data_IF_735026466925
#
_entry.id   IF_735026466925
#
_cell.length_a   1.000
_cell.length_b   1.000
_cell.length_c   1.000
_cell.angle_alpha   90.00
_cell.angle_beta   90.00
_cell.angle_gamma   90.00
#
_symmetry.space_group_name_H-M   'P 1'
#
loop_
_entity.id
_entity.type
_entity.pdbx_description
1 polymer ?
#
# COMPACT_ATOMS: atom_id res chain seq x y z
N UNK A 1 15.69 19.08 -42.54
CA UNK A 1 14.71 19.59 -43.00
C UNK A 1 13.34 18.84 -42.41
N UNK A 2 12.61 19.54 -41.95
CA UNK A 2 11.43 19.53 -41.46
C UNK A 2 10.80 18.65 -42.22
N UNK A 3 10.51 17.79 -41.69
CA UNK A 3 9.21 16.79 -41.86
C UNK A 3 8.31 17.05 -40.42
N UNK A 4 7.43 18.01 -40.52
CA UNK A 4 6.29 18.12 -39.75
C UNK A 4 5.34 16.83 -40.28
N UNK A 5 5.34 15.71 -39.70
CA UNK A 5 4.10 14.84 -39.57
C UNK A 5 3.07 14.95 -38.49
N UNK A 6 2.01 15.41 -39.09
CA UNK A 6 0.46 16.08 -38.77
C UNK A 6 0.25 14.72 -38.12
N UNK A 7 0.47 14.31 -36.75
CA UNK A 7 -0.69 13.40 -36.23
C UNK A 7 -1.95 13.45 -35.59
N UNK A 8 -2.69 13.21 -35.93
CA UNK A 8 -3.86 13.67 -35.27
C UNK A 8 -3.89 13.24 -33.65
N UNK A 9 -4.00 14.12 -32.94
CA UNK A 9 -4.43 14.12 -31.59
C UNK A 9 -5.61 13.50 -31.35
N UNK A 10 -5.56 12.07 -30.74
CA UNK A 10 -6.47 11.34 -30.07
C UNK A 10 -6.77 11.67 -28.65
N UNK A 11 -7.86 12.47 -29.07
CA UNK A 11 -8.54 13.03 -27.90
C UNK A 11 -9.23 12.43 -27.03
N UNK A 12 -8.52 11.61 -25.81
CA UNK A 12 -9.18 10.77 -25.01
C UNK A 12 -9.84 11.39 -24.13
N UNK A 13 -10.16 12.73 -24.33
CA UNK A 13 -10.96 13.36 -23.16
C UNK A 13 -12.49 13.24 -22.68
N UNK A 14 -12.20 12.25 -21.31
CA UNK A 14 -13.35 11.91 -20.90
C UNK A 14 -14.15 13.23 -20.47
N UNK A 15 -15.75 13.00 -20.24
CA UNK A 15 -16.00 14.30 -19.68
C UNK A 15 -15.76 14.27 -18.18
N UNK A 16 -15.46 15.54 -17.53
CA UNK A 16 -15.22 15.65 -16.20
C UNK A 16 -15.91 14.86 -14.95
N UNK A 17 -16.24 13.12 -14.64
CA UNK A 17 -16.45 12.71 -13.74
C UNK A 17 -16.26 13.27 -12.92
N UNK A 18 -17.25 14.57 -12.21
CA UNK A 18 -16.91 15.06 -10.85
C UNK A 18 -17.45 13.65 -9.97
N UNK A 19 -15.87 13.29 -9.08
CA UNK A 19 -16.10 12.57 -8.15
C UNK A 19 -16.54 13.28 -6.59
N UNK A 20 -17.96 13.00 -5.69
CA UNK A 20 -18.17 13.17 -4.69
C UNK A 20 -17.22 14.59 -3.90
N UNK A 21 -17.73 15.52 -3.70
CA UNK A 21 -16.48 17.00 -3.38
C UNK A 21 -16.20 16.37 -2.14
N UNK A 22 -14.34 16.64 -2.07
CA UNK A 22 -14.35 16.38 -0.60
C UNK A 22 -15.63 16.75 0.77
N UNK A 23 -15.25 15.95 1.26
CA UNK A 23 -16.31 16.16 2.26
C UNK A 23 -16.26 17.36 3.51
N UNK A 24 -15.23 18.12 3.25
CA UNK A 24 -14.96 19.55 3.62
C UNK A 24 -16.17 20.43 3.39
N UNK A 25 -16.89 19.95 2.67
CA UNK A 25 -17.88 21.62 1.90
C UNK A 25 -19.54 21.45 2.46
N UNK A 26 -19.75 20.60 2.95
CA UNK A 26 -20.92 20.61 3.81
C UNK A 26 -21.32 21.33 5.24
N UNK A 27 -20.31 21.74 5.81
CA UNK A 27 -20.35 22.33 7.15
C UNK A 27 -20.55 23.97 7.25
N UNK A 28 -21.82 24.26 7.55
CA UNK A 28 -22.07 25.49 8.03
C UNK A 28 -20.79 26.57 8.57
N UNK A 29 -20.63 27.80 8.92
CA UNK A 29 -19.50 28.42 10.01
C UNK A 29 -20.21 27.74 11.07
N UNK A 30 -19.84 27.23 11.85
CA UNK A 30 -20.83 27.43 13.28
C UNK A 30 -19.66 27.10 14.39
N UNK A 31 -19.20 27.69 15.15
CA UNK A 31 -18.86 27.38 16.54
C UNK A 31 -17.97 26.04 16.40
N UNK A 32 -16.53 26.39 16.92
CA UNK A 32 -15.40 25.29 17.39
C UNK A 32 -15.84 24.93 19.01
N UNK A 33 -16.92 23.93 19.08
CA UNK A 33 -17.38 23.28 20.25
C UNK A 33 -16.34 22.07 20.65
N UNK A 34 -15.38 22.15 21.85
CA UNK A 34 -14.79 21.07 21.83
C UNK A 34 -15.37 19.59 21.95
N UNK A 35 -14.73 18.68 21.36
CA UNK A 35 -15.50 17.55 20.92
C UNK A 35 -16.13 17.13 22.26
N UNK A 36 -17.43 16.91 22.62
CA UNK A 36 -17.94 16.22 23.40
C UNK A 36 -17.20 14.68 23.20
N UNK A 37 -16.96 14.00 24.20
CA UNK A 37 -16.50 12.80 24.04
C UNK A 37 -17.79 11.40 23.56
N UNK A 38 -17.69 10.70 22.62
CA UNK A 38 -18.64 10.17 21.55
C UNK A 38 -19.18 9.18 23.17
N UNK A 39 -20.71 8.85 23.28
CA UNK A 39 -21.27 8.15 23.49
C UNK A 39 -20.74 6.80 23.62
N UNK A 40 -20.63 5.83 25.02
CA UNK A 40 -19.39 4.96 24.61
C UNK A 40 -20.48 3.82 24.08
N UNK A 41 -22.10 3.48 24.02
CA UNK A 41 -22.73 2.41 23.02
C UNK A 41 -22.32 3.14 21.60
N UNK A 42 -22.49 4.11 20.98
CA UNK A 42 -21.38 4.44 19.92
C UNK A 42 -20.25 4.59 19.34
N UNK A 43 -19.29 4.07 20.27
CA UNK A 43 -17.89 3.83 19.97
C UNK A 43 -17.81 2.73 20.04
N UNK A 44 -18.07 1.60 20.80
CA UNK A 44 -17.93 0.00 20.95
C UNK A 44 -19.02 -0.60 19.16
N UNK A 45 -20.47 0.11 18.94
CA UNK A 45 -20.34 -0.24 17.87
C UNK A 45 -19.66 0.23 16.72
N UNK A 46 -18.71 1.61 16.59
CA UNK A 46 -17.80 1.69 15.56
C UNK A 46 -16.61 0.63 15.78
N UNK A 47 -16.57 0.26 17.09
CA UNK A 47 -15.69 -0.84 17.45
C UNK A 47 -15.94 -2.55 16.73
N UNK A 48 -17.25 -2.76 16.63
CA UNK A 48 -17.55 -3.96 15.78
C UNK A 48 -17.45 -3.88 14.64
N UNK A 49 -18.37 -2.88 13.76
CA UNK A 49 -17.74 -2.73 12.56
C UNK A 49 -16.30 -2.29 12.29
N UNK A 50 -15.45 -1.61 12.77
CA UNK A 50 -14.50 -2.01 12.19
C UNK A 50 -13.74 -3.74 12.28
N UNK A 51 -14.01 -4.22 13.37
CA UNK A 51 -13.39 -5.82 13.07
C UNK A 51 -13.94 -6.76 12.54
N UNK A 52 -15.22 -6.49 11.94
CA UNK A 52 -16.27 -7.00 11.32
C UNK A 52 -16.07 -6.63 9.72
N UNK A 53 -15.76 -5.85 8.90
CA UNK A 53 -15.45 -4.91 7.57
C UNK A 53 -14.35 -4.40 6.97
N UNK A 54 -13.45 -4.05 8.58
CA UNK A 54 -12.23 -2.99 7.83
C UNK A 54 -10.89 -3.97 8.64
N UNK A 55 -10.83 -4.83 9.54
CA UNK A 55 -9.69 -5.65 9.99
C UNK A 55 -9.32 -6.73 9.00
N UNK A 56 -10.01 -7.46 8.44
CA UNK A 56 -9.27 -8.34 7.32
C UNK A 56 -8.77 -7.31 6.39
N UNK A 57 -8.86 -6.48 5.71
CA UNK A 57 -8.02 -5.59 4.92
C UNK A 57 -6.41 -5.11 5.35
N UNK A 58 -6.79 -4.44 6.67
CA UNK A 58 -5.60 -3.97 7.50
C UNK A 58 -5.20 -5.24 9.05
N UNK A 59 -5.05 -6.32 8.88
CA UNK A 59 -5.36 -6.99 9.84
C UNK A 59 -3.91 -6.38 11.52
N UNK A 60 -3.91 -5.65 11.23
CA UNK A 60 -2.57 -4.88 12.51
C UNK A 60 -3.28 -5.24 13.74
N UNK A 61 -4.54 -5.11 14.42
CA UNK A 61 -5.27 -5.43 15.68
C UNK A 61 -5.43 -6.48 16.12
N UNK A 62 -5.51 -6.79 17.11
CA UNK A 62 -5.93 -8.57 17.83
C UNK A 62 -7.23 -7.82 18.47
N UNK A 63 -8.75 -8.37 18.06
CA UNK A 63 -10.03 -7.62 18.68
C UNK A 63 -9.82 -8.37 19.96
N UNK A 64 -9.77 -9.59 20.71
CA UNK A 64 -9.44 -9.49 22.00
C UNK A 64 -8.36 -9.15 22.63
N UNK A 65 -7.17 -8.59 22.52
CA UNK A 65 -6.72 -7.79 22.89
C UNK A 65 -6.77 -6.59 22.86
N UNK A 66 -7.05 -6.26 22.21
CA UNK A 66 -7.88 -4.48 21.68
C UNK A 66 -9.08 -4.16 23.19
N UNK A 67 -9.54 -5.26 23.32
CA UNK A 67 -10.88 -5.15 24.18
C UNK A 67 -10.07 -4.89 25.87
N UNK A 68 -9.14 -6.39 26.01
CA UNK A 68 -8.51 -6.36 27.17
C UNK A 68 -7.77 -5.44 27.49
N UNK A 69 -6.63 -4.47 26.32
CA UNK A 69 -6.40 -3.52 27.30
C UNK A 69 -7.16 -1.79 27.27
N UNK A 70 -8.79 -1.88 26.67
CA UNK A 70 -9.31 -0.83 26.98
C UNK A 70 -10.20 -0.89 28.33
N UNK A 71 -10.26 -2.26 28.62
CA UNK A 71 -10.80 -2.47 29.97
C UNK A 71 -9.77 -2.71 31.20
N UNK A 72 -8.44 -2.87 30.64
CA UNK A 72 -7.10 -2.70 31.63
C UNK A 72 -6.64 -1.34 32.10
N UNK A 73 -6.47 -0.31 30.50
CA UNK A 73 -5.77 0.61 31.00
C UNK A 73 -7.30 1.75 30.02
N UNK A 74 -8.36 2.08 30.67
CA UNK A 74 -9.17 2.75 29.71
C UNK A 74 -8.61 4.09 30.13
N UNK A 75 -7.83 5.12 30.62
CA UNK A 75 -7.89 6.56 30.84
C UNK A 75 -6.22 6.71 29.96
N UNK A 76 -5.80 5.47 29.70
CA UNK A 76 -4.57 5.57 29.04
C UNK A 76 -4.60 6.06 28.07
N UNK A 77 -3.87 7.82 27.50
CA UNK A 77 -3.45 8.16 26.20
C UNK A 77 -3.18 6.95 25.42
N UNK A 78 -3.06 6.29 25.10
CA UNK A 78 -2.39 4.93 23.93
C UNK A 78 -3.22 4.16 23.88
N UNK A 79 -4.11 4.19 24.76
CA UNK A 79 -5.71 3.15 24.72
C UNK A 79 -6.56 3.98 23.61
N UNK A 80 -6.95 5.39 24.76
CA UNK A 80 -8.19 6.19 24.29
C UNK A 80 -7.36 6.39 22.39
N UNK A 81 -6.52 6.61 21.99
CA UNK A 81 -6.06 7.18 20.72
C UNK A 81 -6.31 6.01 19.62
N UNK A 82 -5.59 4.59 19.91
CA UNK A 82 -6.25 3.40 19.19
C UNK A 82 -8.34 3.39 19.30
N UNK A 83 -8.52 3.64 20.64
CA UNK A 83 -10.18 3.44 20.59
C UNK A 83 -10.80 4.38 19.50
N UNK A 84 -10.50 5.89 19.51
CA UNK A 84 -11.22 6.65 18.45
C UNK A 84 -10.40 6.29 17.45
N UNK A 85 -9.10 6.10 17.02
CA UNK A 85 -8.63 5.29 16.18
C UNK A 85 -9.27 4.43 15.03
N UNK A 86 -9.26 3.05 15.67
CA UNK A 86 -10.25 2.30 15.44
C UNK A 86 -12.36 2.70 14.69
N UNK A 87 -12.49 3.52 16.26
CA UNK A 87 -13.60 3.70 15.69
C UNK A 87 -13.75 4.71 14.43
N UNK A 88 -12.74 5.46 14.11
CA UNK A 88 -12.72 6.55 13.17
C UNK A 88 -12.75 5.67 11.66
N UNK A 89 -12.25 4.58 11.56
CA UNK A 89 -12.19 3.97 10.24
C UNK A 89 -13.66 2.79 10.19
N UNK A 90 -13.87 2.66 11.63
CA UNK A 90 -15.35 1.96 11.45
C UNK A 90 -16.15 3.35 10.61
N UNK A 91 -16.04 4.37 10.68
CA UNK A 91 -17.21 5.50 10.45
C UNK A 91 -16.82 5.53 9.07
N UNK A 92 -15.92 4.61 8.56
CA UNK A 92 -15.46 5.24 7.07
C UNK A 92 -16.62 3.77 6.50
N UNK A 93 -16.54 2.63 6.67
CA UNK A 93 -17.67 1.39 6.27
C UNK A 93 -18.93 1.89 7.09
N UNK A 94 -19.22 2.18 7.81
CA UNK A 94 -20.41 2.96 8.61
C UNK A 94 -21.31 3.73 8.05
N UNK A 95 -22.20 3.67 6.94
CA UNK A 95 -23.61 4.35 6.50
C UNK A 95 -23.70 5.22 7.78
N UNK A 96 -24.40 4.95 8.57
CA UNK A 96 -25.17 5.22 9.93
C UNK A 96 -24.49 6.01 10.53
N UNK A 97 -22.64 5.92 10.77
CA UNK A 97 -22.04 6.51 11.56
C UNK A 97 -20.81 7.03 10.40
N UNK A 98 -21.34 7.40 9.47
CA UNK A 98 -20.46 8.41 8.95
C UNK A 98 -19.99 10.09 9.58
N UNK A 99 -21.18 10.53 9.35
CA UNK A 99 -21.42 11.73 10.61
C UNK A 99 -20.22 12.00 11.38
N UNK A 100 -19.49 10.92 12.12
CA UNK A 100 -19.06 10.81 13.22
C UNK A 100 -17.56 11.09 13.37
N UNK A 101 -17.24 10.97 11.54
CA UNK A 101 -15.37 10.74 11.42
C UNK A 101 -14.88 12.16 11.96
N UNK A 102 -15.38 13.09 12.19
CA UNK A 102 -14.62 14.15 12.66
C UNK A 102 -14.79 14.61 13.97
N UNK A 103 -15.42 13.63 14.90
CA UNK A 103 -15.23 13.97 16.16
C UNK A 103 -14.11 12.90 16.49
N UNK A 104 -14.34 11.55 16.00
CA UNK A 104 -13.12 10.65 15.98
C UNK A 104 -11.81 10.81 15.82
N UNK A 105 -11.49 11.57 14.98
CA UNK A 105 -10.87 12.05 14.11
C UNK A 105 -9.81 12.68 15.31
N UNK A 106 -10.36 13.78 15.61
CA UNK A 106 -10.09 15.11 16.43
C UNK A 106 -9.75 14.51 17.91
N UNK A 107 -10.51 13.81 18.09
CA UNK A 107 -10.35 12.92 19.60
C UNK A 107 -8.80 12.11 19.21
N UNK A 108 -8.65 11.03 18.17
CA UNK A 108 -7.57 10.30 17.82
C UNK A 108 -6.60 11.30 17.82
N UNK A 109 -6.27 12.06 17.20
CA UNK A 109 -5.18 13.13 17.10
C UNK A 109 -4.75 13.49 18.85
N UNK A 110 -6.03 14.08 18.90
CA UNK A 110 -5.64 14.57 21.00
C UNK A 110 -4.96 13.81 21.46
N UNK A 111 -5.12 12.53 21.56
CA UNK A 111 -5.03 11.34 22.13
C UNK A 111 -3.61 10.89 21.89
N UNK A 112 -3.25 10.78 20.38
CA UNK A 112 -1.95 10.80 20.42
C UNK A 112 -0.73 11.88 20.62
N UNK A 113 -1.16 12.67 20.28
CA UNK A 113 -0.61 13.86 20.60
C UNK A 113 -0.11 14.51 22.74
N UNK A 114 -1.24 13.90 23.02
CA UNK A 114 -1.22 13.42 24.61
C UNK A 114 0.04 12.59 24.90
N UNK A 115 -0.05 11.49 23.80
CA UNK A 115 1.09 10.13 24.63
C UNK A 115 2.31 10.76 24.20
N UNK A 116 2.35 11.86 23.01
CA UNK A 116 3.98 12.85 23.03
C UNK A 116 4.30 13.35 23.78
N UNK A 117 3.34 14.07 24.46
CA UNK A 117 3.81 14.99 25.68
C UNK A 117 3.87 14.42 27.08
N UNK A 118 3.61 12.99 27.12
CA UNK A 118 4.19 12.13 28.24
C UNK A 118 5.33 12.19 28.78
N UNK A 119 6.37 12.46 29.82
CA UNK A 119 7.44 12.78 30.37
C UNK A 119 8.18 11.21 30.49
N UNK A 120 7.37 10.83 31.13
CA UNK A 120 7.74 8.88 31.09
C UNK A 120 8.84 8.50 30.15
N UNK A 121 9.59 7.77 30.44
CA UNK A 121 11.26 7.10 29.77
C UNK A 121 10.70 5.97 29.22
N UNK A 122 9.73 5.85 28.87
CA UNK A 122 8.68 4.98 28.41
C UNK A 122 7.51 5.09 27.62
N UNK A 123 6.67 6.20 27.63
CA UNK A 123 5.66 6.37 27.27
C UNK A 123 5.21 6.52 25.82
N UNK A 124 6.58 6.20 24.82
CA UNK A 124 6.15 6.27 23.58
C UNK A 124 6.47 4.45 23.10
N UNK A 125 7.02 3.59 24.24
CA UNK A 125 6.95 2.47 23.87
C UNK A 125 5.94 1.48 23.99
N UNK A 126 4.65 1.77 22.73
CA UNK A 126 3.32 1.44 22.96
C UNK A 126 2.99 1.31 21.41
N UNK A 127 2.84 -0.19 21.01
CA UNK A 127 1.99 -0.85 20.15
C UNK A 127 0.56 -0.17 19.97
N UNK A 128 0.08 0.25 20.59
CA UNK A 128 -1.39 0.95 20.70
C UNK A 128 -1.24 2.54 19.85
N UNK A 129 -0.17 3.04 19.99
CA UNK A 129 0.04 4.63 19.79
C UNK A 129 0.39 4.16 18.32
N UNK A 130 0.98 3.38 17.85
CA UNK A 130 1.54 2.84 16.49
C UNK A 130 0.29 2.20 15.76
N UNK A 131 0.00 1.39 16.39
CA UNK A 131 -1.60 0.80 15.63
C UNK A 131 -2.46 2.55 15.46
N UNK A 132 -2.57 3.31 16.55
CA UNK A 132 -3.30 4.43 16.07
C UNK A 132 -2.86 5.35 14.45
N UNK A 133 -1.64 5.18 14.88
CA UNK A 133 -0.56 6.40 13.59
C UNK A 133 -0.76 5.75 11.99
N UNK A 134 -1.22 4.46 12.19
CA UNK A 134 -1.43 3.02 10.82
C UNK A 134 -2.68 3.24 11.03
N UNK A 135 -4.14 3.66 11.34
CA UNK A 135 -5.36 3.91 11.14
C UNK A 135 -5.53 5.45 10.98
N UNK A 136 -4.62 6.61 11.04
CA UNK A 136 -5.10 7.80 10.99
C UNK A 136 -4.24 7.70 9.92
N UNK A 137 -3.00 7.39 9.85
CA UNK A 137 -2.38 7.80 8.08
C UNK A 137 -3.57 6.64 7.18
N UNK A 138 -3.87 5.44 7.27
CA UNK A 138 -5.05 4.94 6.07
C UNK A 138 -6.07 5.58 6.44
N UNK A 139 -6.99 6.44 6.76
CA UNK A 139 -7.65 7.64 7.22
C UNK A 139 -7.93 8.33 6.06
N UNK A 140 -6.23 9.27 6.38
CA UNK A 140 -5.90 10.14 5.61
C UNK A 140 -5.42 9.87 3.93
N UNK A 141 -4.89 9.03 3.77
CA UNK A 141 -4.92 8.48 2.19
C UNK A 141 -6.51 8.28 1.71
N UNK A 142 -7.42 7.54 2.49
CA UNK A 142 -8.18 7.58 1.72
C UNK A 142 -9.40 8.52 1.90
N UNK A 143 -9.31 9.84 2.31
CA UNK A 143 -9.75 10.98 2.58
C UNK A 143 -8.66 12.11 1.46
N UNK A 144 -8.06 11.50 0.60
CA UNK A 144 -6.61 11.94 -0.51
C UNK A 144 -5.73 13.02 0.66
N UNK A 145 -5.91 12.79 1.92
CA UNK A 145 -4.86 14.10 2.35
C UNK A 145 -3.54 13.38 2.26
N UNK A 146 -2.54 13.64 1.37
CA UNK A 146 -1.64 13.10 1.15
C UNK A 146 -0.37 13.37 2.46
N UNK A 147 -0.57 15.14 2.31
CA UNK A 147 0.86 15.91 3.15
C UNK A 147 0.34 15.14 4.51
N UNK A 148 -0.79 15.24 5.06
CA UNK A 148 -1.16 14.91 6.37
C UNK A 148 -1.01 12.97 6.42
N UNK A 149 -1.43 12.43 5.87
CA UNK A 149 -0.87 11.60 5.94
C UNK A 149 0.95 11.00 5.65
N UNK A 150 1.67 11.58 5.34
CA UNK A 150 2.74 11.63 4.96
C UNK A 150 3.60 11.91 6.19
N UNK A 151 3.05 12.99 7.31
CA UNK A 151 3.38 13.25 8.33
C UNK A 151 3.02 11.82 9.86
N UNK A 152 1.48 11.18 9.24
CA UNK A 152 1.58 9.91 10.36
C UNK A 152 2.22 9.51 9.95
N UNK A 153 2.73 8.82 8.78
CA UNK A 153 3.64 7.85 8.34
C UNK A 153 4.77 7.98 8.75
N UNK A 154 5.97 9.27 8.83
CA UNK A 154 7.25 9.44 9.11
C UNK A 154 6.62 9.60 10.66
N UNK A 155 5.79 9.38 11.65
CA UNK A 155 5.58 9.29 13.06
C UNK A 155 5.73 7.54 12.98
N UNK A 156 4.74 7.24 12.91
CA UNK A 156 4.88 6.02 12.81
C UNK A 156 6.14 5.21 11.71
N UNK A 157 6.54 5.12 10.81
CA UNK A 157 7.65 5.06 11.05
C UNK A 157 8.84 5.29 12.35
N UNK A 158 9.29 6.23 12.31
CA UNK A 158 9.96 6.37 13.12
C UNK A 158 10.10 5.76 14.55
N UNK A 159 9.02 5.62 15.14
CA UNK A 159 8.02 4.70 16.35
C UNK A 159 8.66 3.32 16.13
N UNK A 160 7.99 2.98 14.91
CA UNK A 160 8.62 1.42 14.55
C UNK A 160 10.04 1.56 14.87
N UNK A 161 10.86 1.71 13.74
CA UNK A 161 12.15 2.28 13.94
C UNK A 161 13.14 1.91 15.37
N UNK A 162 12.39 3.03 16.06
CA UNK A 162 12.67 2.68 17.47
C UNK A 162 12.57 1.77 18.56
N UNK A 163 11.91 1.25 17.81
CA UNK A 163 11.00 -0.10 19.05
C UNK A 163 11.87 -1.29 17.99
N UNK A 164 12.29 -1.26 16.76
CA UNK A 164 13.36 -2.09 16.69
C UNK A 164 12.34 -3.36 15.81
N UNK A 165 11.03 -3.14 14.84
CA UNK A 165 10.18 -4.25 14.61
C UNK A 165 10.68 -4.70 13.36
N UNK A 166 11.76 -3.82 12.81
CA UNK A 166 12.08 -4.38 11.74
C UNK A 166 13.27 -5.50 11.39
N UNK A 167 13.74 -5.57 12.92
CA UNK A 167 14.37 -6.56 13.43
C UNK A 167 14.30 -7.32 14.34
N UNK A 168 13.01 -7.54 14.23
CA UNK A 168 12.50 -8.54 15.51
C UNK A 168 12.31 -9.81 15.88
N UNK A 169 12.71 -10.26 14.53
CA UNK A 169 12.82 -11.91 14.67
C UNK A 169 14.35 -12.48 13.72
N UNK A 170 15.49 -11.41 14.17
CA UNK A 170 17.06 -11.52 13.76
C UNK A 170 17.39 -12.20 15.20
N UNK A 171 17.47 -13.42 14.88
CA UNK A 171 18.57 -13.97 15.97
C UNK A 171 19.73 -14.40 15.81
N UNK A 172 20.62 -14.09 16.82
CA UNK A 172 22.10 -13.87 16.74
C UNK A 172 22.44 -15.54 16.44
N UNK A 173 23.34 -16.45 15.50
CA UNK A 173 24.08 -17.23 15.56
C UNK A 173 24.59 -17.76 16.43
N UNK A 174 24.41 -18.78 16.99
CA UNK A 174 24.53 -19.51 17.93
C UNK A 174 24.84 -18.96 19.60
N UNK A 175 23.91 -18.03 19.54
CA UNK A 175 23.49 -17.45 21.50
C UNK A 175 22.32 -17.96 21.47
N UNK A 176 21.18 -17.55 20.28
CA UNK A 176 19.99 -17.94 20.36
C UNK A 176 19.31 -16.47 20.86
N UNK A 177 19.71 -15.93 21.27
CA UNK A 177 19.82 -14.25 21.58
C UNK A 177 19.13 -13.17 20.21
N UNK A 178 18.14 -12.80 20.48
CA UNK A 178 17.73 -11.50 19.47
C UNK A 178 18.75 -10.56 19.40
N UNK A 179 19.21 -10.14 18.07
CA UNK A 179 20.51 -9.22 18.05
C UNK A 179 19.60 -8.16 17.99
N UNK A 180 19.60 -7.41 19.00
CA UNK A 180 19.02 -6.25 18.77
C UNK A 180 20.06 -5.13 19.07
N UNK A 181 20.97 -4.19 18.07
CA UNK A 181 21.97 -3.13 17.82
C UNK A 181 21.61 -2.19 18.91
N UNK A 182 22.06 -2.19 20.23
CA UNK A 182 21.88 -0.97 21.34
C UNK A 182 22.07 0.19 21.03
N UNK A 183 21.07 1.12 20.49
CA UNK A 183 21.52 2.54 20.59
C UNK A 183 20.73 3.84 21.18
N UNK A 184 21.16 4.71 21.54
CA UNK A 184 20.87 5.71 22.34
C UNK A 184 19.16 5.94 22.02
N UNK A 185 18.81 5.40 21.23
CA UNK A 185 17.44 6.00 21.10
C UNK A 185 16.31 4.96 20.79
N UNK A 186 17.03 3.76 21.16
CA UNK A 186 16.04 2.38 21.14
C UNK A 186 14.77 2.75 22.64
N UNK A 187 13.73 2.27 22.22
CA UNK A 187 12.49 2.24 23.22
C UNK A 187 12.37 0.88 23.31
N UNK A 188 12.55 0.00 24.48
CA UNK A 188 12.26 -0.93 24.37
C UNK A 188 10.53 -1.77 24.98
N UNK A 189 10.02 -2.45 24.43
CA UNK A 189 8.77 -2.93 23.98
C UNK A 189 8.67 -3.84 25.36
N UNK A 190 8.07 -4.36 26.14
CA UNK A 190 7.57 -4.99 26.62
C UNK A 190 8.05 -6.32 26.30
N UNK A 191 8.74 -7.69 26.79
CA UNK A 191 8.57 -8.78 26.02
C UNK A 191 7.18 -9.34 26.50
N UNK A 192 7.47 -10.01 25.18
CA UNK A 192 6.10 -10.95 25.46
C UNK A 192 6.29 -12.32 24.77
N UNK A 193 5.69 -13.55 25.56
CA UNK A 193 5.36 -15.16 24.88
C UNK A 193 4.39 -15.20 24.08
N UNK A 194 3.53 -14.31 24.20
CA UNK A 194 2.04 -14.35 23.80
C UNK A 194 1.99 -14.68 22.24
N UNK A 195 1.74 -15.75 21.65
CA UNK A 195 2.30 -15.48 19.92
C UNK A 195 1.40 -14.53 18.99
N UNK A 196 -0.10 -13.86 19.44
CA UNK A 196 -0.82 -13.32 19.36
C UNK A 196 -0.24 -11.97 19.18
N UNK A 197 0.32 -11.46 20.39
CA UNK A 197 1.20 -10.28 20.73
C UNK A 197 2.04 -10.08 19.70
N UNK A 198 2.95 -11.43 19.19
CA UNK A 198 4.31 -11.35 18.80
C UNK A 198 3.92 -11.31 17.25
N UNK A 199 2.47 -11.60 16.29
CA UNK A 199 2.49 -11.77 15.07
C UNK A 199 1.59 -10.12 15.51
N UNK A 200 1.05 -9.65 16.25
CA UNK A 200 0.00 -8.67 16.48
C UNK A 200 1.80 -7.44 15.95
N UNK A 201 2.75 -7.49 16.18
CA UNK A 201 4.14 -6.70 16.12
C UNK A 201 4.55 -7.04 14.95
N UNK A 202 4.23 -7.76 14.09
CA UNK A 202 4.84 -8.20 12.77
C UNK A 202 3.66 -7.85 12.20
N UNK A 203 2.57 -7.96 12.50
CA UNK A 203 1.51 -6.97 10.89
C UNK A 203 1.67 -5.63 11.31
N UNK A 204 1.80 -4.84 12.35
CA UNK A 204 1.72 -3.59 12.42
C UNK A 204 3.13 -2.86 11.39
N UNK A 205 4.25 -3.59 11.78
CA UNK A 205 5.62 -3.69 10.77
C UNK A 205 5.09 -3.51 9.49
N UNK A 206 4.74 -4.72 9.26
CA UNK A 206 4.05 -5.00 7.75
C UNK A 206 3.55 -3.89 7.13
N UNK A 207 2.11 -3.61 7.91
CA UNK A 207 0.93 -2.23 7.53
C UNK A 207 1.78 -1.48 7.64
N UNK A 208 2.90 -0.68 8.26
CA UNK A 208 3.23 0.40 7.90
C UNK A 208 4.28 0.36 7.19
N UNK A 209 5.02 -0.73 6.41
CA UNK A 209 5.86 -0.97 5.38
C UNK A 209 4.92 -0.70 4.13
N UNK A 210 3.86 -1.28 3.96
CA UNK A 210 2.53 -1.67 3.03
C UNK A 210 2.47 0.04 2.56
N UNK A 211 1.99 0.72 4.17
CA UNK A 211 1.96 1.92 3.49
C UNK A 211 3.00 3.38 3.22
N UNK A 212 4.24 2.98 3.31
CA UNK A 212 5.72 3.28 2.79
C UNK A 212 5.58 3.20 1.44
N UNK A 213 5.33 1.70 1.14
CA UNK A 213 5.57 1.36 -0.02
C UNK A 213 4.25 2.05 -0.70
N UNK A 214 3.29 2.76 -0.35
CA UNK A 214 1.90 3.82 -1.33
C UNK A 214 2.82 4.99 -1.70
N UNK A 215 3.20 5.11 -0.67
CA UNK A 215 3.88 6.79 -0.40
C UNK A 215 5.26 7.24 -1.65
N UNK A 216 5.69 6.32 -1.59
CA UNK A 216 7.11 5.65 -2.91
C UNK A 216 6.79 5.46 -3.67
N UNK A 217 5.17 5.15 -4.20
CA UNK A 217 4.90 5.08 -5.76
C UNK A 217 4.64 6.37 -5.75
N UNK A 218 3.67 7.19 -5.25
CA UNK A 218 3.52 8.39 -5.64
C UNK A 218 4.90 9.30 -5.83
N UNK A 219 6.02 9.41 -4.59
CA UNK A 219 6.80 9.96 -4.78
C UNK A 219 7.86 9.20 -6.14
N UNK A 220 7.17 8.76 -7.21
CA UNK A 220 8.56 7.54 -7.38
C UNK A 220 9.83 7.48 -7.11
N UNK A 221 10.20 7.57 -6.05
CA UNK A 221 11.40 7.00 -4.90
C UNK A 221 10.85 6.40 -3.43
N UNK A 222 11.71 5.59 -3.61
CA UNK A 222 11.40 4.41 -2.50
C UNK A 222 12.55 5.13 -1.45
N UNK A 223 11.73 5.88 -0.03
CA UNK A 223 12.14 6.46 0.83
C UNK A 223 12.53 6.05 2.21
N UNK A 224 11.66 4.79 2.33
CA UNK A 224 11.98 3.74 3.82
C UNK A 224 13.42 3.39 3.91
N UNK A 225 13.38 3.28 5.91
CA UNK A 225 14.77 3.30 6.10
C UNK A 225 15.23 2.32 5.62
N UNK A 226 16.28 1.87 4.67
CA UNK A 226 17.15 0.36 4.27
C UNK A 226 16.35 -0.70 4.72
N UNK A 227 16.22 -0.84 3.16
CA UNK A 227 15.44 -2.48 2.64
C UNK A 227 16.69 -3.27 2.47
N UNK A 228 17.86 -2.84 3.13
CA UNK A 228 18.59 -3.87 3.30
C UNK A 228 19.15 -4.36 4.87
N UNK A 229 18.45 -5.39 4.92
CA UNK A 229 18.38 -6.48 6.71
C UNK A 229 17.02 -6.23 7.16
N UNK A 230 15.85 -6.55 6.47
CA UNK A 230 14.92 -6.92 7.32
C UNK A 230 14.43 -8.03 7.70
N UNK A 231 14.76 -7.97 9.13
CA UNK A 231 14.39 -9.54 9.58
C UNK A 231 13.76 -9.03 11.01
N UNK A 232 12.19 -9.05 9.91
CA UNK A 232 10.99 -9.78 10.08
C UNK A 232 10.17 -10.87 9.23
N UNK A 233 9.49 -12.16 9.89
CA UNK A 233 9.00 -12.62 9.29
C UNK A 233 8.01 -12.12 8.70
N UNK A 234 7.47 -12.49 7.47
CA UNK A 234 6.36 -12.12 6.72
C UNK A 234 5.39 -12.23 7.88
N UNK A 235 3.77 -11.68 7.49
CA UNK A 235 2.65 -12.10 7.86
C UNK A 235 1.98 -13.45 8.14
N UNK A 236 1.86 -14.22 9.14
CA UNK A 236 1.32 -15.19 9.43
C UNK A 236 -0.35 -14.92 8.78
N UNK A 237 -0.83 -16.42 7.82
CA UNK A 237 -1.98 -16.32 7.50
C UNK A 237 -3.01 -16.36 8.86
N UNK A 238 -4.35 -16.02 8.65
CA UNK A 238 -5.58 -16.06 9.41
C UNK A 238 -5.79 -15.17 10.77
N UNK A 239 -7.24 -15.00 11.15
CA UNK A 239 -7.47 -14.43 12.28
C UNK A 239 -6.45 -14.00 13.24
N UNK A 240 -6.19 -13.01 14.17
CA UNK A 240 -5.67 -12.94 15.36
C UNK A 240 -7.16 -12.68 16.49
N UNK A 241 -7.47 -13.89 16.44
CA UNK A 241 -8.06 -14.47 17.44
C UNK A 241 -7.67 -15.83 18.37
N UNK A 242 -8.65 -16.23 18.94
CA UNK A 242 -8.26 -17.52 20.08
C UNK A 242 -7.86 -19.22 19.29
N UNK A 243 -8.07 -19.01 17.77
CA UNK A 243 -7.90 -20.16 17.22
C UNK A 243 -6.85 -19.55 16.25
N UNK A 244 -6.05 -18.71 16.35
CA UNK A 244 -4.72 -18.15 15.75
C UNK A 244 -3.30 -19.48 16.14
N UNK A 245 -3.17 -19.86 14.68
CA UNK A 245 -2.09 -20.92 15.16
C UNK A 245 -0.76 -20.50 13.94
N UNK A 246 -0.20 -20.45 14.83
CA UNK A 246 1.67 -19.65 14.19
C UNK A 246 1.75 -20.93 13.05
N UNK A 247 2.36 -20.16 11.83
CA UNK A 247 3.16 -21.22 10.60
C UNK A 247 4.20 -20.57 10.68
N UNK A 248 5.64 -21.23 10.26
CA UNK A 248 6.56 -20.45 9.65
C UNK A 248 6.31 -20.12 8.70
N UNK A 249 6.71 -18.73 8.44
CA UNK A 249 6.92 -17.65 7.80
C UNK A 249 8.64 -17.37 7.60
N UNK A 250 8.55 -17.34 5.52
CA UNK A 250 9.74 -16.87 5.58
C UNK A 250 10.38 -15.35 5.81
N UNK A 251 11.30 -14.97 5.58
CA UNK A 251 11.62 -13.20 5.70
C UNK A 251 11.25 -13.04 4.12
N UNK A 252 11.57 -11.83 3.83
CA UNK A 252 10.74 -11.41 2.22
C UNK A 252 11.52 -11.74 1.37
N UNK A 253 13.11 -11.51 1.78
CA UNK A 253 13.93 -11.79 0.47
C UNK A 253 14.48 -13.47 0.76
N UNK A 254 14.05 -14.37 1.63
CA UNK A 254 14.00 -15.86 2.01
C UNK A 254 12.91 -16.54 0.93
N UNK A 255 12.21 -15.99 0.52
CA UNK A 255 11.13 -16.25 -0.28
C UNK A 255 11.14 -17.63 -1.56
N UNK A 256 11.01 -18.13 -1.30
CA UNK A 256 11.38 -19.65 -2.32
C UNK A 256 9.79 -20.38 -2.51
N UNK A 257 9.82 -20.94 -4.10
CA UNK A 257 8.57 -22.06 -4.06
C UNK A 257 8.76 -23.28 -3.04
N UNK A 258 9.98 -23.55 -2.77
CA UNK A 258 9.84 -24.87 -1.95
C UNK A 258 9.53 -24.82 -0.42
N UNK A 259 9.69 -23.23 0.06
CA UNK A 259 9.90 -22.96 1.58
C UNK A 259 8.56 -22.51 1.71
N UNK A 260 7.75 -21.93 0.89
CA UNK A 260 6.89 -20.93 1.36
C UNK A 260 5.97 -22.30 2.07
N UNK A 261 5.14 -21.77 2.96
CA UNK A 261 3.30 -22.02 3.44
C UNK A 261 2.85 -22.52 2.26
N UNK A 262 1.49 -23.44 2.38
CA UNK A 262 0.63 -23.43 1.23
C UNK A 262 -0.35 -22.08 0.97
N UNK A 263 -0.04 -21.70 2.02
CA UNK A 263 -1.33 -20.47 2.13
C UNK A 263 -0.76 -18.96 2.51
N UNK A 264 -0.37 -18.51 1.66
CA UNK A 264 -0.17 -16.49 1.50
C UNK A 264 -1.57 -16.22 1.82
N UNK A 265 -1.35 -15.45 2.88
CA UNK A 265 -2.52 -14.46 2.85
C UNK A 265 -2.13 -13.04 1.92
N UNK A 266 -3.65 -12.64 1.22
CA UNK A 266 -3.13 -11.30 0.61
C UNK A 266 -2.59 -10.26 1.21
N UNK A 267 -2.69 -10.25 2.65
CA UNK A 267 -1.88 -9.08 3.26
C UNK A 267 -0.27 -9.18 3.43
N UNK A 268 0.08 -10.31 3.59
CA UNK A 268 1.69 -11.40 3.09
C UNK A 268 1.99 -10.78 1.80
N UNK A 269 0.93 -11.15 1.10
CA UNK A 269 1.32 -10.48 -0.24
C UNK A 269 1.80 -9.55 -0.76
N UNK A 270 0.84 -8.65 -0.50
CA UNK A 270 0.78 -7.52 -0.52
C UNK A 270 2.21 -6.87 -0.04
N UNK A 271 2.59 -7.32 1.13
CA UNK A 271 4.16 -7.10 1.74
C UNK A 271 5.58 -7.86 1.03
N UNK A 272 5.30 -8.49 0.43
CA UNK A 272 5.95 -8.69 -0.84
C UNK A 272 5.90 -8.37 -1.97
N UNK A 273 4.81 -8.02 -2.20
CA UNK A 273 4.59 -7.11 -3.78
C UNK A 273 5.45 -5.44 -3.50
N UNK A 274 5.13 -4.70 -2.53
CA UNK A 274 5.89 -3.51 -1.77
C UNK A 274 7.30 -3.74 -1.46
N UNK A 275 7.82 -4.83 -1.17
CA UNK A 275 9.62 -4.51 -1.28
C UNK A 275 9.82 -5.53 -2.78
N UNK A 276 9.04 -5.42 -3.22
CA UNK A 276 9.32 -5.73 -5.04
C UNK A 276 9.54 -4.53 -5.64
N UNK A 277 8.51 -3.83 -5.34
CA UNK A 277 8.08 -2.26 -6.04
C UNK A 277 9.67 -1.35 -5.58
N UNK A 278 9.90 -1.65 -4.24
CA UNK A 278 11.26 -1.28 -3.81
C UNK A 278 12.29 -1.32 -4.27
N UNK A 279 12.59 -2.57 -4.79
CA UNK A 279 13.77 -3.08 -5.68
C UNK A 279 13.74 -2.83 -7.23
N UNK A 280 12.45 -2.41 -7.50
CA UNK A 280 12.01 -2.19 -8.61
C UNK A 280 12.48 -0.51 -8.91
N UNK A 281 11.69 0.27 -8.53
CA UNK A 281 11.88 1.67 -8.38
C UNK A 281 13.08 1.97 -7.99
N UNK A 282 13.78 1.60 -7.23
CA UNK A 282 15.45 1.80 -6.96
C UNK A 282 16.18 1.63 -8.04
N UNK A 283 16.24 0.27 -8.87
CA UNK A 283 16.67 0.03 -10.49
C UNK A 283 16.18 0.89 -11.16
N UNK A 284 15.01 1.35 -11.58
CA UNK A 284 14.52 2.42 -11.96
C UNK A 284 15.71 3.81 -11.96
N UNK A 285 15.46 3.88 -10.90
CA UNK A 285 16.09 5.37 -10.79
C UNK A 285 17.79 5.26 -10.78
N UNK A 286 18.45 4.17 -10.53
CA UNK A 286 19.89 4.03 -10.84
C UNK A 286 20.00 3.94 -12.68
N UNK A 287 19.01 3.39 -13.17
CA UNK A 287 19.10 3.50 -14.80
C UNK A 287 19.29 5.03 -15.18
N UNK A 288 18.17 5.72 -14.87
CA UNK A 288 18.35 7.01 -14.96
C UNK A 288 19.53 7.89 -14.76
N UNK A 289 20.51 7.18 -13.83
CA UNK A 289 21.62 8.33 -13.32
C UNK A 289 22.92 7.39 -13.79
N UNK A 290 22.59 6.24 -14.49
CA UNK A 290 23.58 5.69 -15.47
C UNK A 290 24.62 4.58 -14.67
N UNK A 291 24.11 4.10 -13.59
CA UNK A 291 25.03 3.67 -12.78
C UNK A 291 25.38 1.90 -13.10
N UNK A 292 26.54 1.89 -13.00
CA UNK A 292 27.23 0.86 -13.35
C UNK A 292 26.13 -0.65 -12.87
N UNK A 293 26.45 -1.78 -13.32
CA UNK A 293 25.72 -2.76 -13.23
C UNK A 293 24.24 -3.32 -13.60
N UNK A 294 23.68 -2.53 -14.02
CA UNK A 294 22.26 -2.39 -14.59
C UNK A 294 21.93 -3.67 -15.44
N UNK A 295 22.33 -4.59 -16.27
CA UNK A 295 22.54 -5.84 -16.54
C UNK A 295 22.22 -7.04 -15.69
N UNK A 296 23.11 -6.92 -14.79
CA UNK A 296 23.05 -8.28 -13.41
C UNK A 296 21.98 -7.55 -12.25
N UNK A 297 21.67 -6.40 -12.20
CA UNK A 297 20.74 -5.71 -11.39
C UNK A 297 19.46 -6.53 -12.07
N UNK A 298 19.06 -6.06 -13.48
CA UNK A 298 17.94 -6.36 -14.10
C UNK A 298 17.76 -7.53 -13.66
N UNK A 299 18.45 -8.51 -14.26
CA UNK A 299 18.69 -10.04 -14.33
C UNK A 299 18.27 -10.36 -13.19
N UNK A 300 18.72 -10.37 -11.89
CA UNK A 300 18.47 -10.44 -10.95
C UNK A 300 17.24 -10.40 -10.45
N UNK A 301 16.47 -9.34 -10.54
CA UNK A 301 14.72 -9.14 -10.47
C UNK A 301 13.95 -9.24 -11.35
N UNK A 302 14.34 -9.68 -12.28
CA UNK A 302 13.44 -10.65 -13.40
C UNK A 302 13.03 -12.17 -12.28
N UNK A 303 14.66 -12.84 -12.09
CA UNK A 303 14.79 -13.94 -11.04
C UNK A 303 13.27 -13.65 -10.00
N UNK A 304 13.56 -12.52 -9.49
CA UNK A 304 12.77 -12.45 -8.22
C UNK A 304 11.12 -12.28 -8.63
N UNK A 305 10.70 -11.57 -9.53
CA UNK A 305 9.34 -11.20 -9.87
C UNK A 305 9.09 -12.86 -10.75
N UNK A 306 9.80 -13.76 -11.30
CA UNK A 306 9.73 -15.31 -11.73
C UNK A 306 9.32 -16.11 -10.00
N UNK A 307 10.10 -15.79 -9.72
CA UNK A 307 10.13 -16.77 -8.34
C UNK A 307 9.05 -15.97 -7.19
N UNK A 308 8.55 -15.05 -7.03
CA UNK A 308 7.57 -14.37 -6.61
C UNK A 308 6.00 -14.39 -7.06
N UNK A 309 5.55 -14.79 -8.68
CA UNK A 309 4.68 -14.85 -9.26
C UNK A 309 4.36 -16.33 -9.13
N UNK A 310 5.01 -17.42 -8.62
CA UNK A 310 4.94 -18.35 -8.57
C UNK A 310 4.39 -19.09 -6.63
N UNK A 311 4.73 -18.04 -6.32
CA UNK A 311 4.87 -18.45 -4.78
C UNK A 311 3.38 -16.91 -4.96
N UNK A 312 3.24 -16.37 -5.68
CA UNK A 312 1.89 -15.40 -5.11
C UNK A 312 0.89 -16.08 -6.07
N UNK A 313 0.65 -16.75 -6.96
CA UNK A 313 -0.28 -17.56 -7.75
C UNK A 313 -1.85 -18.00 -7.25
N UNK A 314 -1.66 -18.43 -5.98
CA UNK A 314 -2.73 -18.93 -5.42
C UNK A 314 -3.57 -17.82 -5.13
N UNK A 315 -3.09 -16.33 -5.02
CA UNK A 315 -4.02 -15.41 -4.79
C UNK A 315 -4.12 -14.61 -5.83
N UNK A 316 -3.76 -15.13 -7.24
CA UNK A 316 -4.79 -14.26 -8.72
C UNK A 316 -5.33 -15.23 -9.41
N UNK A 317 -5.99 -16.44 -8.34
CA UNK A 317 -7.02 -16.94 -9.21
C UNK A 317 -8.47 -15.77 -9.21
N UNK A 318 -9.08 -16.03 -10.16
CA UNK A 318 -10.79 -15.26 -10.86
C UNK A 318 -11.11 -15.17 -9.25
N UNK A 319 -11.68 -16.28 -8.18
CA UNK A 319 -12.24 -16.36 -7.11
C UNK A 319 -11.59 -15.84 -5.65
N UNK A 320 -10.11 -15.73 -5.80
CA UNK A 320 -9.74 -15.36 -4.65
C UNK A 320 -9.76 -13.67 -4.79
N UNK A 321 -9.73 -13.15 -6.28
CA UNK A 321 -9.43 -11.70 -6.37
C UNK A 321 -11.13 -10.90 -6.19
N UNK A 322 -12.28 -12.10 -6.79
CA UNK A 322 -13.53 -11.75 -6.22
C UNK A 322 -13.60 -11.34 -5.11
N UNK A 323 -13.66 -12.56 -4.46
CA UNK A 323 -14.01 -12.24 -3.17
C UNK A 323 -12.98 -11.28 -1.76
N UNK A 324 -11.54 -10.58 -2.32
CA UNK A 324 -10.61 -10.30 -1.43
C UNK A 324 -10.26 -9.00 -2.52
N UNK A 325 -10.15 -7.82 -1.41
CA UNK A 325 -10.29 -6.63 -2.21
C UNK A 325 -8.48 -6.71 -2.57
N UNK A 326 -7.52 -7.08 -1.33
CA UNK A 326 -6.43 -6.92 -0.72
C UNK A 326 -5.62 -7.84 -2.09
N UNK A 327 -6.18 -9.09 -2.40
CA UNK A 327 -5.66 -9.43 -3.15
C UNK A 327 -5.80 -9.31 -4.59
N UNK A 328 -7.11 -8.38 -4.85
CA UNK A 328 -6.41 -7.33 -6.37
C UNK A 328 -5.82 -6.60 -5.94
N UNK A 329 -5.38 -6.11 -5.08
CA UNK A 329 -4.31 -4.96 -4.76
C UNK A 329 -3.01 -5.31 -5.20
N UNK A 330 -2.50 -6.66 -4.49
CA UNK A 330 -1.57 -7.48 -4.82
C UNK A 330 -1.59 -8.01 -6.35
N UNK A 331 -2.57 -8.21 -7.13
CA UNK A 331 -2.20 -8.48 -8.33
C UNK A 331 -2.30 -7.47 -8.91
N UNK A 332 -2.62 -6.00 -9.00
CA UNK A 332 -2.27 -4.74 -9.93
C UNK A 332 -1.28 -4.68 -9.62
N UNK A 333 -0.87 -4.36 -8.59
CA UNK A 333 0.74 -3.74 -7.73
C UNK A 333 1.68 -4.79 -8.47
N UNK A 334 1.34 -6.07 -8.65
CA UNK A 334 2.29 -6.79 -9.02
C UNK A 334 2.48 -6.43 -10.72
N UNK A 335 1.51 -6.67 -11.80
CA UNK A 335 1.53 -6.07 -12.64
C UNK A 335 1.67 -4.83 -13.32
N UNK A 336 1.65 -3.92 -12.62
CA UNK A 336 2.42 -2.70 -12.37
C UNK A 336 3.97 -2.78 -12.75
N UNK A 337 4.36 -3.48 -11.54
CA UNK A 337 5.97 -3.21 -11.16
C UNK A 337 6.57 -4.23 -12.35
N UNK A 338 5.87 -5.19 -12.74
CA UNK A 338 6.22 -6.10 -14.04
C UNK A 338 6.45 -5.28 -15.15
N UNK A 339 5.88 -4.56 -15.46
CA UNK A 339 5.17 -3.72 -16.78
C UNK A 339 6.25 -2.52 -16.39
N UNK A 340 6.62 -1.56 -15.26
CA UNK A 340 7.99 -0.89 -15.24
C UNK A 340 9.61 -1.25 -15.26
N UNK A 341 9.71 -2.46 -14.87
CA UNK A 341 10.46 -3.32 -15.21
C UNK A 341 10.95 -3.34 -16.49
N UNK A 342 9.96 -3.91 -17.22
CA UNK A 342 10.00 -4.00 -18.95
C UNK A 342 9.98 -2.67 -19.33
N UNK A 343 9.40 -1.61 -18.89
CA UNK A 343 9.97 -0.21 -19.72
C UNK A 343 11.00 0.17 -19.24
N UNK A 344 12.15 0.11 -18.55
CA UNK A 344 12.74 0.18 -17.86
C UNK A 344 14.33 -0.65 -18.62
N UNK A 345 14.24 -1.35 -18.72
CA UNK A 345 14.53 -2.37 -20.23
C UNK A 345 14.43 -1.69 -21.16
N UNK A 346 13.52 -1.42 -22.26
CA UNK A 346 13.20 -0.27 -23.10
C UNK A 346 13.99 0.64 -22.70
N UNK A 347 13.94 1.45 -22.22
CA UNK A 347 14.54 2.74 -22.30
C UNK A 347 16.06 2.75 -22.15
N UNK A 348 16.61 1.81 -21.06
CA UNK A 348 18.03 1.56 -21.59
C UNK A 348 18.26 0.70 -22.81
N UNK A 349 17.93 0.48 -23.27
CA UNK A 349 18.02 -0.16 -24.72
C UNK A 349 18.08 0.95 -25.75
N UNK A 350 17.50 1.79 -25.63
CA UNK A 350 17.11 3.05 -26.26
C UNK A 350 18.05 3.73 -26.25
N UNK A 351 18.83 4.37 -24.80
CA UNK A 351 19.45 4.99 -24.38
C UNK A 351 21.32 4.23 -25.22
N UNK A 352 21.19 3.03 -25.11
CA UNK A 352 22.18 1.97 -25.86
C UNK A 352 22.42 2.23 -27.20
N UNK A 353 21.30 2.96 -27.91
CA UNK A 353 21.50 3.04 -29.87
C UNK A 353 20.80 1.14 -30.23
N UNK A 354 20.00 0.53 -29.25
CA UNK A 354 19.83 -0.42 -29.63
C UNK A 354 18.86 -0.70 -30.76
N UNK A 355 18.83 -1.27 -31.75
CA UNK A 355 17.69 -0.86 -32.90
C UNK A 355 16.23 -1.63 -32.44
N UNK A 356 15.05 -0.92 -32.57
CA UNK A 356 13.88 -1.47 -32.20
C UNK A 356 13.22 -2.56 -32.83
N UNK A 357 14.06 -3.42 -33.83
CA UNK A 357 13.80 -4.15 -34.88
C UNK A 357 14.39 -5.52 -34.19
N UNK A 358 15.18 -5.10 -32.94
CA UNK A 358 15.99 -6.16 -31.92
C UNK A 358 14.95 -7.41 -31.52
N UNK A 359 15.25 -8.50 -31.57
CA UNK A 359 14.55 -9.93 -31.19
C UNK A 359 14.07 -9.71 -30.04
N UNK A 360 15.18 -9.37 -29.01
CA UNK A 360 14.60 -9.08 -27.38
C UNK A 360 14.37 -7.48 -27.21
N UNK A 361 13.99 -7.10 -27.98
CA UNK A 361 13.01 -5.60 -27.80
C UNK A 361 11.74 -5.94 -28.15
N UNK A 362 11.47 -6.38 -29.05
CA UNK A 362 10.56 -7.44 -29.77
C UNK A 362 10.09 -7.95 -28.87
N UNK A 363 10.63 -8.68 -27.81
CA UNK A 363 10.22 -9.65 -27.40
C UNK A 363 9.38 -9.25 -25.51
N UNK A 364 10.18 -8.31 -25.32
CA UNK A 364 10.63 -7.26 -24.13
C UNK A 364 8.36 -6.54 -24.66
N UNK A 365 9.03 -5.98 -25.93
CA UNK A 365 7.30 -4.92 -25.79
C UNK A 365 6.37 -5.82 -25.71
N UNK A 366 5.98 -7.39 -26.64
CA UNK A 366 5.46 -8.07 -26.64
C UNK A 366 4.82 -8.44 -24.89
N UNK A 367 5.60 -8.93 -24.20
CA UNK A 367 5.64 -8.96 -22.57
C UNK A 367 4.90 -8.26 -22.23
N UNK A 368 5.41 -6.65 -22.27
CA UNK A 368 4.83 -5.44 -21.73
C UNK A 368 3.25 -5.06 -22.15
N UNK A 369 2.81 -5.23 -23.11
CA UNK A 369 1.43 -5.06 -23.78
C UNK A 369 0.85 -6.25 -23.68
N UNK A 370 1.25 -7.60 -23.13
CA UNK A 370 0.08 -8.51 -22.75
C UNK A 370 -0.06 -8.45 -20.79
N UNK A 371 0.75 -8.31 -20.49
CA UNK A 371 0.83 -7.58 -19.21
C UNK A 371 -0.53 -6.60 -19.14
N UNK A 372 -0.19 -5.55 -19.73
CA UNK A 372 -1.42 -4.24 -19.75
C UNK A 372 -2.74 -4.65 -20.12
N UNK A 373 -2.54 -5.94 -21.23
CA UNK A 373 -4.09 -6.38 -21.41
C UNK A 373 -4.66 -7.35 -20.75
N UNK A 374 -3.84 -8.21 -19.27
CA UNK A 374 -4.15 -8.71 -18.37
C UNK A 374 -4.54 -7.83 -17.32
N UNK A 375 -4.31 -6.82 -17.11
CA UNK A 375 -4.30 -5.82 -16.14
C UNK A 375 -6.03 -5.09 -17.08
N UNK A 376 -6.38 -4.74 -18.14
CA UNK A 376 -7.05 -4.47 -18.60
C UNK A 376 -8.62 -5.24 -18.54
N UNK A 377 -8.75 -6.61 -18.70
CA UNK A 377 -9.01 -7.64 -18.66
C UNK A 377 -9.87 -8.14 -17.39
N UNK A 378 -8.58 -8.05 -16.01
CA UNK A 378 -8.59 -8.53 -15.44
C UNK A 378 -10.01 -6.73 -14.30
N UNK A 379 -9.75 -6.09 -14.83
CA UNK A 379 -10.24 -4.68 -14.21
C UNK A 379 -11.85 -5.27 -14.87
N UNK A 380 -11.77 -4.91 -16.40
CA UNK A 380 -12.84 -5.08 -17.03
C UNK A 380 -14.43 -6.30 -16.05
N UNK A 381 -13.53 -6.87 -15.72
CA UNK A 381 -14.33 -8.26 -15.14
C UNK A 381 -14.43 -8.25 -13.93
N UNK A 382 -14.26 -7.35 -12.77
CA UNK A 382 -13.85 -7.23 -11.44
C UNK A 382 -14.69 -6.17 -11.02
N UNK A 383 -14.57 -4.71 -11.81
CA UNK A 383 -14.54 -3.11 -11.71
C UNK A 383 -16.13 -3.18 -10.91
N UNK A 384 -17.44 -3.80 -11.84
CA UNK A 384 -18.27 -3.41 -10.86
C UNK A 384 -19.07 -3.56 -9.69
N UNK A 385 -18.20 -5.13 -9.11
CA UNK A 385 -18.39 -5.34 -7.77
C UNK A 385 -17.48 -4.66 -6.78
N UNK A 386 -16.06 -4.99 -7.28
CA UNK A 386 -14.92 -4.41 -6.34
C UNK A 386 -15.07 -2.41 -5.77
N UNK A 387 -15.54 -1.90 -7.03
CA UNK A 387 -16.02 -0.85 -6.85
C UNK A 387 -16.48 0.09 -5.21
N UNK A 388 -17.19 -1.07 -4.44
CA UNK A 388 -17.73 -0.51 -3.48
C UNK A 388 -16.84 -0.92 -2.28
N UNK A 389 -15.92 -1.54 -2.11
CA UNK A 389 -14.89 -2.17 -1.82
C UNK A 389 -13.42 -1.48 -1.71
N UNK A 390 -13.14 -0.64 -3.16
CA UNK A 390 -12.11 0.47 -3.27
C UNK A 390 -12.20 1.22 -2.32
N UNK A 391 -13.92 2.13 -2.52
CA UNK A 391 -14.03 3.20 -1.42
C UNK A 391 -13.46 3.52 -0.35
N UNK A 392 -14.17 1.86 0.63
CA UNK A 392 -13.83 2.08 1.91
C UNK A 392 -12.30 0.93 2.35
N UNK A 393 -12.42 -0.14 1.47
CA UNK A 393 -11.23 -0.94 2.45
C UNK A 393 -10.13 -1.45 1.47
N UNK A 394 -10.10 -0.90 0.42
CA UNK A 394 -8.74 -0.83 -0.36
C UNK A 394 -7.66 0.19 0.09
N UNK A 395 -6.41 0.69 -0.77
CA UNK A 395 -5.85 1.27 0.04
C UNK A 395 -5.99 1.96 -1.56
N UNK A 396 -7.11 2.49 -1.79
CA UNK A 396 -7.71 2.96 -3.17
C UNK A 396 -7.11 4.60 -3.14
N UNK A 397 -6.16 4.74 -4.09
CA UNK A 397 -5.14 5.45 -4.27
C UNK A 397 -4.19 4.77 -5.16
N UNK A 398 -3.18 4.93 -5.03
CA UNK A 398 -1.55 4.33 -5.89
C UNK A 398 -1.88 2.84 -6.64
N UNK A 399 -2.11 2.25 -5.36
CA UNK A 399 -2.05 0.27 -5.57
C UNK A 399 -3.15 0.08 -6.82
N UNK A 400 -4.15 1.08 -6.95
CA UNK A 400 -5.18 0.28 -8.46
C UNK A 400 -4.57 1.46 -9.27
N UNK A 401 -4.59 3.00 -8.78
CA UNK A 401 -4.42 4.03 -9.92
C UNK A 401 -3.27 3.68 -10.78
N UNK A 402 -2.15 3.50 -10.10
CA UNK A 402 -0.95 3.09 -10.82
C UNK A 402 -0.76 2.05 -11.92
N UNK A 403 -1.18 0.74 -11.21
CA UNK A 403 -1.42 0.06 -12.16
C UNK A 403 -2.09 0.02 -13.60
N UNK A 404 -3.29 1.09 -13.40
CA UNK A 404 -4.40 1.34 -14.33
C UNK A 404 -3.86 2.52 -15.18
N UNK A 405 -2.86 3.30 -14.49
CA UNK A 405 -2.33 4.19 -15.91
C UNK A 405 -1.30 3.79 -16.64
N UNK A 406 -0.33 2.49 -15.74
CA UNK A 406 0.88 2.30 -16.53
C UNK A 406 -0.19 1.38 -18.06
N UNK A 407 -1.17 0.57 -17.64
CA UNK A 407 -1.89 -0.57 -18.57
C UNK A 407 -2.45 0.65 -19.53
N UNK A 408 -3.08 1.98 -19.40
CA UNK A 408 -3.38 3.01 -20.24
C UNK A 408 -2.28 3.66 -21.14
N UNK A 409 -0.98 4.15 -20.92
CA UNK A 409 0.10 4.43 -21.15
C UNK A 409 0.51 3.54 -22.17
N UNK A 410 0.79 2.05 -22.06
CA UNK A 410 1.22 0.84 -22.99
C UNK A 410 0.10 0.93 -23.81
N UNK A 411 -0.94 0.28 -23.36
CA UNK A 411 -1.80 0.19 -24.59
C UNK A 411 -1.73 1.57 -25.51
N UNK A 412 -1.78 2.70 -25.16
CA UNK A 412 -2.03 3.61 -26.03
C UNK A 412 -0.93 3.80 -27.01
N UNK A 413 0.30 3.78 -26.78
CA UNK A 413 1.59 3.39 -27.50
C UNK A 413 0.92 2.66 -28.92
N UNK A 414 0.14 1.48 -28.43
CA UNK A 414 -0.10 0.57 -29.59
C UNK A 414 -1.10 1.07 -30.46
N UNK A 415 -1.60 1.89 -29.91
CA UNK A 415 -2.81 2.40 -30.81
C UNK A 415 -2.82 3.39 -31.88
N UNK A 416 -1.45 4.01 -31.15
CA UNK A 416 -0.68 5.09 -32.50
C UNK A 416 0.36 4.58 -33.07
N UNK A 417 0.53 2.99 -32.91
CA UNK A 417 1.29 2.09 -33.61
C UNK A 417 0.20 1.72 -35.08
N UNK A 418 -1.02 2.34 -34.54
CA UNK A 418 -2.12 1.95 -35.09
C UNK A 418 -2.71 1.25 -35.77
N UNK A 419 -3.01 0.20 -33.88
CA UNK A 419 -4.20 -0.93 -33.70
C UNK A 419 -4.99 -0.50 -32.66
N UNK A 420 -6.09 -0.41 -33.73
CA UNK A 420 -7.77 0.41 -32.96
C UNK A 420 -8.07 -0.78 -32.14
N UNK A 421 -7.52 -1.96 -32.08
CA UNK A 421 -8.51 -3.20 -30.71
C UNK A 421 -8.32 -2.71 -29.47
N UNK A 422 -7.34 -2.01 -29.21
CA UNK A 422 -7.02 -1.46 -27.34
C UNK A 422 -8.15 -0.42 -27.02
N UNK A 423 -8.68 0.62 -27.94
CA UNK A 423 -9.82 1.54 -27.44
C UNK A 423 -10.22 1.69 -26.50
N UNK A 424 -11.31 0.25 -26.76
CA UNK A 424 -12.06 -0.03 -25.72
C UNK A 424 -12.09 -0.46 -24.62
N UNK A 425 -10.78 -0.79 -24.04
CA UNK A 425 -9.84 -1.16 -22.77
C UNK A 425 -9.69 -0.33 -22.04
N UNK A 426 -8.65 1.00 -23.14
CA UNK A 426 -8.58 2.03 -22.71
C UNK A 426 -9.69 3.30 -22.01
N UNK A 427 -10.92 3.30 -22.91
CA UNK A 427 -11.57 3.96 -22.25
C UNK A 427 -12.18 3.41 -20.99
N UNK A 428 -12.27 2.23 -20.95
CA UNK A 428 -12.55 1.49 -20.20
C UNK A 428 -11.91 1.46 -18.92
N UNK A 429 -10.56 1.82 -19.00
CA UNK A 429 -8.89 1.97 -17.51
C UNK A 429 -9.68 3.16 -16.92
N UNK A 430 -9.84 4.38 -18.24
CA UNK A 430 -9.82 5.41 -17.88
C UNK A 430 -11.51 6.38 -17.15
N UNK A 431 -12.39 5.51 -17.31
CA UNK A 431 -12.89 5.30 -16.33
C UNK A 431 -13.01 4.64 -14.85
N UNK A 432 -12.41 3.96 -15.13
CA UNK A 432 -12.05 2.92 -13.65
C UNK A 432 -10.80 3.63 -13.00
N UNK A 433 -10.29 4.87 -13.40
CA UNK A 433 -9.02 5.90 -13.18
C UNK A 433 -10.17 6.42 -12.19
N UNK A 434 -10.87 7.27 -13.15
CA UNK A 434 -11.46 8.16 -12.59
C UNK A 434 -12.26 7.82 -11.33
N UNK A 435 -12.26 6.87 -10.93
CA UNK A 435 -13.30 6.07 -9.95
C UNK A 435 -12.73 6.50 -8.62
N UNK A 436 -11.03 6.12 -8.92
CA UNK A 436 -10.14 5.94 -7.70
C UNK A 436 -9.09 7.18 -7.45
N UNK A 437 -8.93 8.39 -8.74
CA UNK A 437 -8.23 9.17 -8.23
C UNK A 437 -9.05 10.58 -8.90
N UNK A 438 -9.01 11.70 -8.70
CA UNK A 438 -9.52 13.15 -9.07
C UNK A 438 -8.98 13.28 -10.54
N UNK A 439 -9.70 13.67 -11.47
CA UNK A 439 -9.32 13.98 -12.40
C UNK A 439 -8.19 15.10 -12.78
N UNK A 440 -7.86 15.40 -11.97
CA UNK A 440 -6.79 16.88 -11.92
C UNK A 440 -5.33 15.63 -10.71
N UNK A 441 -5.90 14.36 -10.67
CA UNK A 441 -4.99 13.99 -10.00
C UNK A 441 -3.53 13.61 -10.90
N UNK A 442 -2.72 13.14 -9.66
CA UNK A 442 -1.26 12.39 -10.59
C UNK A 442 -1.16 11.79 -11.27
N UNK A 443 -1.88 10.90 -11.50
CA UNK A 443 -1.86 9.54 -12.66
C UNK A 443 -2.84 10.01 -13.72
N UNK A 444 -3.83 10.68 -13.69
CA UNK A 444 -4.24 11.45 -14.61
C UNK A 444 -3.47 12.27 -15.63
N UNK A 445 -2.89 12.98 -15.05
CA UNK A 445 -1.72 13.82 -15.05
C UNK A 445 -0.68 12.81 -15.93
N UNK A 446 -0.46 12.10 -15.28
CA UNK A 446 1.17 11.45 -15.94
C UNK A 446 0.24 10.46 -17.60
N UNK A 447 -0.23 10.03 -17.24
CA UNK A 447 -1.06 9.37 -18.35
C UNK A 447 -1.89 10.68 -19.57
N UNK A 448 -2.13 12.09 -19.51
CA UNK A 448 -2.06 13.15 -20.72
C UNK A 448 -0.81 13.62 -20.90
N UNK A 449 0.02 13.63 -20.17
CA UNK A 449 1.09 14.74 -20.03
C UNK A 449 2.41 13.85 -21.54
N UNK A 450 1.96 12.36 -21.58
CA UNK A 450 2.83 11.59 -22.70
C UNK A 450 2.65 12.53 -23.95
N UNK A 451 2.35 13.73 -24.25
CA UNK A 451 2.37 14.19 -25.31
C UNK A 451 3.21 15.17 -25.18
N UNK A 452 3.88 16.12 -24.23
CA UNK A 452 4.60 17.31 -24.01
C UNK A 452 5.80 17.15 -23.54
N UNK A 453 6.71 16.92 -23.79
CA UNK A 453 8.59 16.76 -23.63
C UNK A 453 8.98 16.25 -21.84
N UNK A 454 9.37 15.40 -21.61
CA UNK A 454 10.25 14.96 -20.68
C UNK A 454 10.85 16.08 -19.88
N UNK A 455 11.93 15.72 -18.64
CA UNK A 455 11.07 14.18 -17.43
C UNK A 455 10.71 15.26 -15.69
N UNK A 456 10.58 14.21 -15.51
CA UNK A 456 10.32 14.31 -13.73
C UNK A 456 11.55 13.08 -13.37
#
# INVERSE_FOLDING_TARGET
MNLDLDVPALTFALPPTELPPRPEEDAPPGVVSFPSSLPAEHLAQLHDVFFQEFSPALPVIAKAGFYRRLAEFPDSPSTRSISYSVALLGTVVSEQHRHRWKSCYTLARQYVDECEQDDAPDSLASISLLQALICLTRFDLGRRNCARAHINLGRAARLASMMQLEQMDHVQPGTGLSHRVSSALQIKLQATHDLVDLEERRRCFWGLYILEGYASIHSGTFSAPSHTNLFAFLPCPGALDDTFNPQPMPYVDGVQENNTPDTISPFAGLSIVVWIIGQVLKHASRAKLGEPGFRDCHYALVKTIQVNSAVLKPLFSLRTLYSDAVALDVYLSFQAVTMLLYQTSLRQGEQQGIASDNILVSDTKKALRATALRVASTVKSMWSMQKKNFDNLSLSGPFVAWPLSLAIQVLRQDVLEGDDDYVEHIHMLHRSLGDVEYTDGLWHRQVEGSYRDGPI
#
